data_IF_111036772716
#
_entry.id   IF_111036772716
#
_cell.length_a   1.000
_cell.length_b   1.000
_cell.length_c   1.000
_cell.angle_alpha   90.00
_cell.angle_beta   90.00
_cell.angle_gamma   90.00
#
_symmetry.space_group_name_H-M   'P 1'
#
loop_
_entity.id
_entity.type
_entity.pdbx_description
1 polymer ?
#
# COMPACT_ATOMS: atom_id res chain seq x y z
N UNK A 1 -5.04 -11.39 7.40
CA UNK A 1 -4.44 -10.64 6.73
C UNK A 1 -5.45 -11.61 5.28
N UNK A 2 -5.61 -12.90 4.94
CA UNK A 2 -6.17 -13.15 3.52
C UNK A 2 -7.32 -12.96 3.88
N UNK A 3 -8.23 -13.17 4.82
CA UNK A 3 -9.63 -13.04 5.57
C UNK A 3 -9.77 -11.71 5.54
N UNK A 4 -9.17 -10.74 6.15
CA UNK A 4 -9.49 -9.54 6.04
C UNK A 4 -9.08 -8.78 4.22
N UNK A 5 -8.56 -9.70 3.39
CA UNK A 5 -8.22 -8.82 2.36
C UNK A 5 -9.37 -9.73 1.45
N UNK A 6 -10.04 -11.22 1.67
CA UNK A 6 -11.33 -11.48 0.58
C UNK A 6 -12.31 -10.56 1.22
N UNK A 7 -12.55 -10.36 2.41
CA UNK A 7 -13.81 -9.48 2.87
C UNK A 7 -13.97 -8.03 2.47
N UNK A 8 -12.35 -7.58 1.80
CA UNK A 8 -12.58 -6.39 1.50
C UNK A 8 -12.89 -6.05 0.01
N UNK A 9 -13.61 -4.94 -0.38
CA UNK A 9 -14.09 -4.58 -1.75
C UNK A 9 -13.02 -3.77 -2.58
N UNK A 10 -11.75 -3.51 -2.11
CA UNK A 10 -10.96 -2.75 -3.08
C UNK A 10 -10.93 -1.53 -2.44
N UNK A 11 -11.82 -0.62 -1.78
CA UNK A 11 -12.42 0.57 -1.72
C UNK A 11 -11.24 0.92 -0.83
N UNK A 12 -9.77 1.93 -1.21
CA UNK A 12 -9.68 2.86 -0.81
C UNK A 12 -10.06 4.39 -0.17
N UNK A 13 -11.09 4.86 -0.74
CA UNK A 13 -11.69 6.37 0.17
C UNK A 13 -12.35 5.93 0.89
N UNK A 14 -13.40 4.75 1.18
CA UNK A 14 -14.24 5.04 2.38
C UNK A 14 -13.03 5.14 4.06
N UNK A 15 -13.56 5.90 4.60
CA UNK A 15 -13.09 6.04 6.09
C UNK A 15 -14.12 6.26 6.97
N UNK A 16 -14.20 6.14 8.07
CA UNK A 16 -14.83 5.94 9.31
C UNK A 16 -15.00 7.08 10.01
N UNK A 17 -15.54 7.77 10.81
CA UNK A 17 -16.16 8.73 11.81
C UNK A 17 -14.35 9.48 12.10
N UNK A 18 -13.04 8.65 12.36
CA UNK A 18 -11.85 9.10 12.48
C UNK A 18 -11.42 9.77 11.73
N UNK A 19 -11.66 9.37 10.04
CA UNK A 19 -11.07 9.54 8.72
C UNK A 19 -10.00 9.05 8.57
N UNK A 20 -10.02 7.33 9.10
CA UNK A 20 -9.39 6.09 8.60
C UNK A 20 -10.19 5.39 8.11
N UNK A 21 -9.10 4.77 6.85
CA UNK A 21 -9.58 4.06 5.70
C UNK A 21 -9.27 2.51 6.11
N UNK A 22 -10.42 1.79 5.48
CA UNK A 22 -10.92 0.37 5.61
C UNK A 22 -9.40 -0.41 6.21
N UNK A 23 -9.68 -1.41 6.99
CA UNK A 23 -7.96 -2.22 7.45
C UNK A 23 -7.68 -2.96 6.25
N UNK A 24 -8.14 -3.08 5.23
CA UNK A 24 -7.63 -3.71 4.06
C UNK A 24 -7.00 -3.46 3.28
N UNK A 25 -6.71 -1.63 2.91
CA UNK A 25 -5.49 -1.03 2.69
C UNK A 25 -4.52 -1.39 3.56
N UNK A 26 -4.30 -1.23 4.52
CA UNK A 26 -3.18 -1.65 5.23
C UNK A 26 -2.65 -2.73 4.97
N UNK A 27 -4.06 -4.37 4.83
CA UNK A 27 -3.23 -5.65 5.12
C UNK A 27 -3.22 -6.03 3.82
N UNK A 28 -3.64 -4.98 2.51
CA UNK A 28 -3.48 -5.25 0.96
C UNK A 28 -1.42 -4.71 0.94
N UNK A 29 -1.65 -3.27 1.47
CA UNK A 29 0.41 -2.73 1.41
C UNK A 29 0.71 -3.98 2.09
N UNK A 30 1.31 -4.56 3.24
CA UNK A 30 1.90 -5.27 4.08
C UNK A 30 1.68 -6.64 3.02
N UNK A 31 0.70 -7.40 2.56
CA UNK A 31 0.93 -8.31 2.30
C UNK A 31 1.94 -8.28 0.60
N UNK A 32 1.46 -7.52 -0.08
CA UNK A 32 2.39 -6.85 -1.39
C UNK A 32 4.14 -7.00 -0.68
N UNK A 33 4.30 -6.10 -0.04
CA UNK A 33 5.81 -5.98 0.58
C UNK A 33 6.10 -7.63 1.10
N UNK A 34 5.33 -8.55 1.99
CA UNK A 34 6.08 -10.19 2.09
C UNK A 34 5.77 -10.29 0.81
N UNK A 35 4.96 -10.59 0.03
CA UNK A 35 4.92 -11.13 -1.27
C UNK A 35 5.97 -11.15 -1.73
N UNK A 36 6.54 -9.67 -2.00
CA UNK A 36 7.72 -9.45 -2.57
C UNK A 36 9.34 -9.82 -2.03
N UNK A 37 9.35 -9.90 -0.98
CA UNK A 37 10.51 -10.43 -0.02
C UNK A 37 10.38 -12.08 -0.43
N UNK A 38 9.47 -12.82 -0.49
CA UNK A 38 9.21 -14.03 -0.05
C UNK A 38 9.53 -14.92 -1.83
N UNK A 39 9.34 -14.01 -3.12
CA UNK A 39 9.53 -13.89 -4.26
C UNK A 39 11.07 -14.07 -4.61
N UNK A 40 11.74 -12.77 -4.19
CA UNK A 40 12.92 -12.66 -3.81
C UNK A 40 13.94 -13.56 -3.26
N UNK A 41 13.34 -14.18 -2.38
CA UNK A 41 14.43 -14.58 -0.66
C UNK A 41 15.15 -15.54 -1.39
N UNK A 42 15.14 -16.54 -2.63
CA UNK A 42 15.70 -17.24 -3.41
C UNK A 42 17.21 -16.66 -4.25
N UNK A 43 17.12 -15.41 -4.30
CA UNK A 43 18.17 -14.40 -4.41
C UNK A 43 18.77 -13.96 -4.07
N UNK A 44 18.58 -14.12 -2.43
CA UNK A 44 19.87 -13.99 -1.72
C UNK A 44 19.64 -12.29 -0.83
N UNK A 45 20.75 -11.92 -0.24
CA UNK A 45 20.97 -10.49 0.66
C UNK A 45 20.59 -9.45 -0.47
N UNK A 46 21.38 -9.90 -1.71
CA UNK A 46 21.49 -8.64 -2.90
C UNK A 46 20.00 -8.12 -3.49
N UNK A 47 19.18 -9.12 -3.36
CA UNK A 47 18.10 -8.99 -3.55
C UNK A 47 16.84 -7.45 -3.14
N UNK A 48 17.68 -7.31 -1.81
CA UNK A 48 16.81 -6.20 -1.20
C UNK A 48 16.91 -5.05 -1.63
N UNK A 49 18.18 -4.98 -2.69
CA UNK A 49 18.14 -3.48 -3.44
C UNK A 49 16.76 -3.53 -4.14
N UNK A 50 16.46 -4.59 -4.65
CA UNK A 50 15.05 -4.16 -5.28
C UNK A 50 13.75 -4.43 -4.46
N UNK A 51 14.10 -4.10 -3.29
CA UNK A 51 12.71 -3.84 -2.20
C UNK A 51 12.82 -2.48 -2.20
N UNK A 52 14.05 -1.99 -2.09
CA UNK A 52 14.05 -0.54 -1.53
C UNK A 52 14.83 -0.72 0.02
N UNK A 53 15.05 -1.71 0.30
CA UNK A 53 15.08 -2.05 1.63
C UNK A 53 16.79 -1.69 2.28
N UNK A 54 17.45 -0.86 1.87
CA UNK A 54 18.53 -0.57 1.90
C UNK A 54 18.52 1.30 2.21
N UNK A 55 19.94 1.45 3.24
CA UNK A 55 20.50 2.81 3.33
C UNK A 55 20.79 3.79 2.62
N UNK A 56 20.99 3.09 1.58
CA UNK A 56 20.69 3.73 0.01
C UNK A 56 19.41 4.62 -0.55
N UNK A 57 18.39 4.52 0.13
CA UNK A 57 17.12 5.00 0.10
C UNK A 57 17.47 6.67 -0.25
N UNK A 58 18.02 7.52 0.12
CA UNK A 58 18.27 8.79 -0.03
C UNK A 58 18.45 9.12 -2.25
N UNK A 59 18.97 8.16 -2.43
CA UNK A 59 19.28 8.60 -3.76
C UNK A 59 18.34 7.16 -4.85
N UNK A 60 17.31 6.68 -4.71
CA UNK A 60 16.70 5.53 -4.97
C UNK A 60 15.26 5.72 -4.94
N UNK A 61 14.78 6.53 -3.86
CA UNK A 61 13.54 6.25 -3.28
C UNK A 61 12.47 7.02 -3.98
N UNK A 62 12.32 7.71 -5.38
CA UNK A 62 11.71 7.74 -5.95
C UNK A 62 11.27 6.53 -6.83
N UNK A 63 12.25 5.52 -7.33
CA UNK A 63 11.73 4.39 -7.77
C UNK A 63 11.49 3.03 -7.38
N UNK A 64 11.33 2.66 -6.14
CA UNK A 64 11.25 2.12 -5.18
C UNK A 64 9.82 1.71 -4.58
N UNK A 65 9.54 3.43 -3.79
CA UNK A 65 8.52 3.58 -3.45
C UNK A 65 7.46 3.83 -4.79
N UNK A 66 6.54 3.08 -4.91
CA UNK A 66 5.08 3.46 -5.16
C UNK A 66 5.68 5.29 -5.73
N UNK A 67 5.64 5.65 -6.72
CA UNK A 67 6.35 7.47 -6.43
C UNK A 67 5.35 8.02 -5.82
N UNK A 68 5.57 9.52 -5.64
CA UNK A 68 5.09 10.35 -4.54
C UNK A 68 3.59 10.63 -5.49
N UNK A 69 3.27 9.93 -6.03
CA UNK A 69 1.86 10.05 -6.98
C UNK A 69 1.08 8.64 -7.21
N UNK A 70 1.75 7.17 -6.33
CA UNK A 70 1.14 6.40 -7.21
C UNK A 70 1.33 5.37 -5.81
N UNK A 71 0.64 6.04 -4.46
CA UNK A 71 0.69 5.10 -3.45
C UNK A 71 0.44 3.79 -3.54
N UNK A 72 -1.06 3.54 -4.34
CA UNK A 72 -1.36 2.53 -4.44
C UNK A 72 -1.24 0.88 -5.76
N UNK A 73 -0.22 1.87 -6.51
CA UNK A 73 0.39 0.94 -7.70
C UNK A 73 1.36 -0.51 -7.30
N UNK A 74 1.28 -1.26 -7.87
CA UNK A 74 2.07 -2.44 -7.09
C UNK A 74 3.54 -2.08 -7.47
N UNK A 75 4.45 -2.13 -7.29
CA UNK A 75 6.11 -2.62 -7.49
C UNK A 75 6.44 -3.66 -8.15
N UNK A 76 7.72 -3.41 -9.04
CA UNK A 76 7.78 -4.32 -10.16
C UNK A 76 7.86 -5.75 -9.26
N UNK A 77 8.75 -5.66 -8.18
CA UNK A 77 8.77 -7.11 -7.20
C UNK A 77 7.63 -7.39 -6.79
N UNK A 78 6.56 -6.66 -6.52
CA UNK A 78 5.32 -6.86 -5.87
C UNK A 78 4.06 -7.79 -7.52
N UNK A 79 4.18 -6.64 -7.98
CA UNK A 79 3.50 -7.55 -9.87
C UNK A 79 4.39 -8.97 -10.00
N UNK A 80 5.83 -9.05 -9.86
CA UNK A 80 6.20 -10.31 -9.93
C UNK A 80 6.00 -11.30 -9.15
N UNK A 81 5.92 -10.98 -7.39
CA UNK A 81 5.75 -11.88 -6.61
C UNK A 81 4.11 -12.47 -6.55
N UNK A 82 2.95 -11.31 -7.19
CA UNK A 82 1.66 -11.83 -7.62
C UNK A 82 1.77 -12.73 -8.64
N UNK A 83 2.74 -12.50 -9.22
CA UNK A 83 2.59 -13.58 -11.04
C UNK A 83 2.64 -14.94 -10.57
N UNK A 84 3.65 -15.27 -9.37
CA UNK A 84 4.97 -16.27 -9.61
C UNK A 84 4.72 -16.72 -7.99
N UNK A 85 4.42 -16.13 -7.07
CA UNK A 85 3.92 -17.15 -5.99
C UNK A 85 2.87 -18.33 -6.53
N UNK A 86 3.50 -19.56 -5.49
CA UNK A 86 2.28 -20.70 -5.12
C UNK A 86 1.39 -20.33 -4.13
N UNK A 87 0.34 -20.45 -4.30
CA UNK A 87 -0.49 -20.83 -2.51
C UNK A 87 -0.10 -20.56 -1.67
N UNK A 88 0.70 -21.49 -0.91
CA UNK A 88 1.68 -22.11 0.35
C UNK A 88 2.57 -20.51 0.04
N UNK A 89 3.29 -20.18 -0.95
CA UNK A 89 3.85 -19.02 -0.97
C UNK A 89 2.86 -17.60 -0.26
N UNK A 90 1.94 -17.39 -0.85
CA UNK A 90 0.88 -16.45 -0.37
C UNK A 90 0.27 -16.52 1.11
N UNK A 91 0.46 -17.74 1.40
CA UNK A 91 0.14 -18.08 2.67
C UNK A 91 0.98 -17.53 3.42
N UNK A 92 2.27 -17.76 3.27
CA UNK A 92 3.00 -17.46 4.37
C UNK A 92 3.75 -15.69 4.31
N UNK A 93 3.50 -15.07 3.22
CA UNK A 93 3.40 -13.77 2.97
C UNK A 93 2.38 -13.24 3.80
N UNK A 94 1.09 -13.36 3.38
CA UNK A 94 -0.16 -13.34 4.27
C UNK A 94 0.28 -13.39 6.11
N UNK A 95 0.94 -14.59 6.62
CA UNK A 95 1.48 -14.84 7.85
C UNK A 95 2.35 -13.67 8.15
N UNK A 96 3.47 -13.49 7.38
CA UNK A 96 4.46 -12.36 7.99
C UNK A 96 3.95 -11.25 7.78
N UNK A 97 2.86 -11.07 6.95
CA UNK A 97 2.42 -9.40 6.54
C UNK A 97 1.02 -9.33 8.02
N UNK A 98 0.65 -10.28 8.75
CA UNK A 98 -0.19 -10.17 9.87
C UNK A 98 0.51 -10.18 10.96
N UNK A 99 2.18 -10.52 11.24
CA UNK A 99 3.41 -10.16 12.64
C UNK A 99 3.44 -8.88 12.58
N UNK A 100 3.71 -7.93 11.54
CA UNK A 100 4.32 -6.87 10.85
C UNK A 100 2.88 -5.59 11.35
N UNK A 101 1.38 -6.11 10.92
CA UNK A 101 0.87 -5.17 11.08
C UNK A 101 0.20 -5.78 12.55
N UNK A 102 0.38 -6.32 13.25
CA UNK A 102 0.18 -6.35 14.93
C UNK A 102 1.42 -5.81 15.66
N UNK A 103 2.60 -5.76 15.08
CA UNK A 103 4.16 -4.79 15.59
C UNK A 103 3.38 -3.73 15.33
N UNK A 104 2.97 -2.98 14.33
CA UNK A 104 2.74 -1.60 13.95
C UNK A 104 1.65 -1.52 14.37
N UNK A 105 0.55 -1.52 15.01
CA UNK A 105 -1.14 -1.26 15.21
C UNK A 105 -0.93 -1.70 16.49
N UNK A 106 -0.26 -2.75 17.07
CA UNK A 106 -0.27 -3.30 18.62
C UNK A 106 -0.94 -3.56 19.01
N UNK A 107 -1.98 -4.71 17.96
CA UNK A 107 -3.30 -5.31 17.92
C UNK A 107 -3.32 -6.60 16.96
N UNK A 108 -4.15 -7.70 17.73
CA UNK A 108 -3.96 -9.00 17.13
C UNK A 108 -5.46 -8.54 16.17
N UNK A 109 -6.40 -7.48 17.00
CA UNK A 109 -7.57 -7.45 15.65
C UNK A 109 -7.44 -7.00 14.11
N UNK A 110 -7.92 -7.40 13.56
CA UNK A 110 -7.85 -6.84 12.04
C UNK A 110 -8.58 -5.41 11.87
N UNK A 111 -9.45 -5.65 12.64
CA UNK A 111 -10.63 -4.67 12.79
C UNK A 111 -9.81 -2.94 12.84
N UNK A 112 -8.77 -2.90 13.15
CA UNK A 112 -8.10 -1.96 14.04
C UNK A 112 -6.94 -2.07 13.26
N UNK A 113 -6.69 -1.76 12.35
CA UNK A 113 -5.48 -2.07 11.15
C UNK A 113 -5.78 -1.00 10.19
N UNK A 114 -6.09 0.20 10.81
CA UNK A 114 -6.95 1.70 9.85
C UNK A 114 -5.55 2.73 10.18
N UNK A 115 -5.45 3.07 9.25
CA UNK A 115 -4.45 4.08 8.92
C UNK A 115 -5.17 5.64 8.65
N UNK A 116 -4.58 6.53 8.56
CA UNK A 116 -5.24 7.99 7.83
C UNK A 116 -5.35 7.52 6.97
N UNK A 117 -6.21 8.22 6.38
CA UNK A 117 -6.11 8.42 4.84
C UNK A 117 -4.79 9.31 4.19
N UNK A 118 -3.96 8.95 3.38
CA UNK A 118 -3.25 9.29 2.92
C UNK A 118 -3.74 10.22 1.75
N UNK A 119 -2.95 11.91 2.03
CA UNK A 119 -3.18 12.23 0.99
C UNK A 119 -1.77 13.40 0.48
N UNK A 120 -1.60 13.33 -1.31
CA UNK A 120 -0.79 14.63 -1.67
C UNK A 120 -0.46 15.34 -0.93
N UNK A 121 0.86 15.63 -0.48
CA UNK A 121 1.19 16.97 0.02
C UNK A 121 1.79 17.61 -1.80
N UNK A 122 0.58 18.27 -2.48
CA UNK A 122 1.04 19.14 -3.42
C UNK A 122 1.64 20.54 -2.93
N UNK A 123 2.78 20.51 -3.07
CA UNK A 123 4.07 21.58 -2.96
C UNK A 123 3.95 22.46 -4.23
N UNK A 124 3.33 23.65 -3.57
CA UNK A 124 2.88 24.63 -4.52
C UNK A 124 3.74 25.53 -5.55
N UNK A 125 4.27 25.42 -6.54
CA UNK A 125 5.09 26.27 -7.17
C UNK A 125 4.49 27.77 -7.56
N UNK A 126 3.47 28.14 -6.82
CA UNK A 126 3.33 29.10 -7.34
C UNK A 126 1.68 29.98 -7.25
N UNK A 127 1.43 30.81 -5.70
CA UNK A 127 0.35 31.76 -5.85
C UNK A 127 -1.36 31.66 -6.04
N UNK A 128 -1.57 30.18 -6.04
CA UNK A 128 -3.23 29.92 -5.75
C UNK A 128 -3.32 28.70 -4.95
N UNK A 129 -3.79 28.52 -3.58
CA UNK A 129 -4.36 27.11 -2.90
C UNK A 129 -5.53 26.50 -4.34
N UNK A 130 -5.16 25.44 -4.43
CA UNK A 130 -6.02 24.66 -5.36
C UNK A 130 -7.05 24.42 -3.93
N UNK A 131 -8.19 24.02 -4.25
CA UNK A 131 -9.53 23.28 -3.46
C UNK A 131 -8.89 21.75 -3.24
N UNK A 132 -8.80 21.10 -2.15
CA UNK A 132 -8.59 19.51 -1.89
C UNK A 132 -8.92 18.52 -3.08
N UNK A 133 -7.90 18.15 -3.92
CA UNK A 133 -8.73 17.31 -5.09
C UNK A 133 -8.86 16.09 -4.05
N UNK A 134 -9.75 15.62 -4.59
CA UNK A 134 -9.74 13.63 -4.32
C UNK A 134 -8.71 12.87 -5.07
N UNK A 135 -8.42 11.78 -4.62
CA UNK A 135 -7.14 11.09 -4.49
C UNK A 135 -7.67 10.46 -6.58
N UNK A 136 -6.64 10.27 -7.13
CA UNK A 136 -6.47 9.27 -8.50
C UNK A 136 -5.80 8.34 -8.81
N UNK A 137 -6.67 7.08 -8.85
CA UNK A 137 -6.05 5.46 -8.94
C UNK A 137 -6.40 5.29 -10.34
N UNK A 138 -5.57 4.53 -10.74
CA UNK A 138 -5.69 4.49 -12.43
C UNK A 138 -6.35 3.02 -13.26
N UNK A 139 -7.30 2.44 -11.88
CA UNK A 139 -7.47 1.71 -11.65
C UNK A 139 -9.59 1.94 -12.25
N UNK A 140 -10.15 2.84 -11.64
CA UNK A 140 -11.24 2.92 -12.41
C UNK A 140 -12.19 4.30 -12.41
N UNK A 141 -12.46 4.89 -13.42
CA UNK A 141 -13.01 5.86 -13.88
C UNK A 141 -14.11 5.86 -13.42
N UNK A 142 -14.20 6.71 -12.14
CA UNK A 142 -15.72 7.24 -11.75
C UNK A 142 -15.04 8.90 -11.14
N UNK A 143 -15.66 9.75 -11.78
CA UNK A 143 -15.45 11.37 -11.60
C UNK A 143 -16.73 11.86 -10.71
N UNK A 144 -16.57 12.48 -9.75
CA UNK A 144 -17.75 12.39 -9.03
C UNK A 144 -17.05 14.15 -8.65
N UNK A 145 -17.70 15.16 -9.75
CA UNK A 145 -17.60 16.96 -9.55
C UNK A 145 -18.88 17.02 -8.34
N UNK A 146 -18.32 17.43 -7.08
CA UNK A 146 -19.44 18.10 -6.10
C UNK A 146 -19.20 19.57 -6.17
N UNK A 147 -19.97 19.78 -6.92
CA UNK A 147 -20.64 21.12 -7.09
C UNK A 147 -20.91 21.41 -5.98
N UNK A 148 -20.47 22.89 -5.25
CA UNK A 148 -21.80 23.01 -4.12
C UNK A 148 -22.62 24.04 -4.63
N UNK A 149 -23.75 24.12 -3.69
CA UNK A 149 -24.99 23.98 -3.73
C UNK A 149 -25.30 25.47 -4.55
#
# INVERSE_FOLDING_TARGET
>A
VLDTLLAWDGDYHRTDGAGTVDPGVAAWTAFRAEAARHALAPLGPGARLLLGETDLDPLYGAYVHAAPYHFFEATHPESYALRTLSPAGYRAAAAAAADRLRERFATDDPARWREPRRMYDIALSGAASPPPLPFFDRGTFEQFVELGP
#
